data_IF_437528865930
#
_entry.id   IF_437528865930
#
_cell.length_a   1.000
_cell.length_b   1.000
_cell.length_c   1.000
_cell.angle_alpha   90.00
_cell.angle_beta   90.00
_cell.angle_gamma   90.00
#
_symmetry.space_group_name_H-M   'P 1'
#
loop_
_entity.id
_entity.type
_entity.pdbx_description
1 polymer ?
#
# COMPACT_ATOMS: atom_id res chain seq x y z
N UNK A 1 -26.23 70.62 74.16
CA UNK A 1 -28.00 69.98 74.50
C UNK A 1 -28.30 69.41 72.96
N UNK A 2 -28.07 67.94 73.02
CA UNK A 2 -28.32 67.30 72.58
C UNK A 2 -29.49 67.65 70.51
N UNK A 3 -28.71 66.74 69.73
CA UNK A 3 -29.46 65.81 68.50
C UNK A 3 -30.04 67.09 67.59
N UNK A 4 -29.19 66.96 66.36
CA UNK A 4 -29.46 66.19 64.80
C UNK A 4 -28.78 65.32 64.17
N UNK A 5 -29.34 65.07 63.51
CA UNK A 5 -28.78 64.50 62.12
C UNK A 5 -27.83 63.45 61.87
N UNK A 6 -28.67 62.07 61.66
CA UNK A 6 -28.86 61.29 60.69
C UNK A 6 -27.49 61.21 59.81
N UNK A 7 -26.97 59.96 59.77
CA UNK A 7 -25.63 59.36 58.89
C UNK A 7 -25.71 57.82 58.46
N UNK A 8 -25.39 57.45 56.72
CA UNK A 8 -25.55 57.15 55.96
C UNK A 8 -24.59 55.45 55.90
N UNK A 9 -25.72 54.54 54.63
CA UNK A 9 -24.63 53.67 54.03
C UNK A 9 -23.40 52.79 54.83
N UNK A 10 -24.19 51.41 54.13
CA UNK A 10 -23.01 50.62 53.41
C UNK A 10 -23.29 49.00 54.50
N UNK A 11 -23.64 47.93 53.42
CA UNK A 11 -22.89 47.53 52.22
C UNK A 11 -23.09 46.55 52.18
N UNK A 12 -23.38 45.61 50.84
CA UNK A 12 -23.25 44.60 50.69
C UNK A 12 -24.45 43.49 50.48
N UNK A 13 -25.43 43.42 49.37
CA UNK A 13 -26.60 42.95 48.40
C UNK A 13 -26.39 41.51 48.15
N UNK A 14 -26.67 40.14 48.13
CA UNK A 14 -26.54 39.17 47.98
C UNK A 14 -27.04 38.62 46.56
N UNK A 15 -26.15 37.87 46.08
CA UNK A 15 -26.08 36.82 44.91
C UNK A 15 -27.40 36.82 43.94
N UNK A 16 -26.33 36.81 42.96
CA UNK A 16 -27.59 36.23 41.78
C UNK A 16 -27.11 35.13 40.92
N UNK A 17 -27.55 34.23 40.00
CA UNK A 17 -27.22 33.23 39.22
C UNK A 17 -28.01 31.99 39.19
N UNK A 18 -28.88 31.78 38.63
CA UNK A 18 -29.06 31.01 37.28
C UNK A 18 -28.51 29.33 36.85
N UNK A 19 -29.15 28.66 37.05
CA UNK A 19 -29.05 27.04 36.66
C UNK A 19 -29.05 26.67 35.08
N UNK A 20 -28.41 25.56 35.09
CA UNK A 20 -27.96 25.41 33.57
C UNK A 20 -28.36 23.71 33.48
N UNK A 21 -29.73 23.45 33.85
CA UNK A 21 -30.11 21.86 33.25
C UNK A 21 -30.86 21.94 32.33
N UNK A 22 -30.85 22.29 30.51
CA UNK A 22 -31.74 22.17 30.18
C UNK A 22 -31.29 20.38 29.75
N UNK A 23 -32.31 19.96 29.83
CA UNK A 23 -33.36 18.45 29.07
C UNK A 23 -33.45 19.02 27.78
N UNK A 24 -32.46 17.40 27.21
CA UNK A 24 -33.15 17.38 25.46
C UNK A 24 -34.80 16.62 25.17
N UNK A 25 -35.68 16.94 24.76
CA UNK A 25 -37.07 15.86 24.22
C UNK A 25 -36.47 15.49 22.99
N UNK A 26 -37.51 14.02 22.73
CA UNK A 26 -37.31 13.14 21.61
C UNK A 26 -37.96 13.21 20.63
N UNK A 27 -37.89 13.01 19.44
CA UNK A 27 -38.52 12.85 18.11
C UNK A 27 -38.19 14.16 17.57
N UNK A 28 -38.28 13.90 15.79
CA UNK A 28 -37.95 12.99 14.65
C UNK A 28 -37.47 12.73 13.73
N UNK A 29 -37.51 11.44 13.15
CA UNK A 29 -36.24 10.93 11.79
C UNK A 29 -36.91 11.94 10.33
N UNK A 30 -35.92 12.49 10.03
CA UNK A 30 -36.64 12.30 8.45
C UNK A 30 -35.16 11.45 7.71
N UNK A 31 -35.54 10.48 6.99
CA UNK A 31 -34.92 9.65 6.14
C UNK A 31 -34.42 10.30 4.48
N UNK A 32 -33.20 10.68 5.01
CA UNK A 32 -32.55 10.86 3.53
C UNK A 32 -31.48 10.38 2.92
N UNK A 33 -30.99 9.13 2.85
CA UNK A 33 -30.14 8.61 2.49
C UNK A 33 -29.59 8.74 1.10
N UNK A 34 -29.08 10.02 0.93
CA UNK A 34 -28.12 10.40 -0.46
C UNK A 34 -27.06 9.30 -0.45
N UNK A 35 -27.61 8.70 -1.66
CA UNK A 35 -26.66 7.47 -1.95
C UNK A 35 -25.22 8.16 -3.15
N UNK A 36 -24.41 8.63 -2.05
CA UNK A 36 -23.14 8.98 -2.70
C UNK A 36 -22.48 7.70 -3.43
N UNK A 37 -22.62 7.54 -4.40
CA UNK A 37 -21.92 6.74 -5.49
C UNK A 37 -20.08 6.91 -4.80
N UNK A 38 -19.46 5.87 -4.57
CA UNK A 38 -17.86 6.17 -4.04
C UNK A 38 -17.47 6.85 -5.59
N UNK A 39 -17.17 7.87 -5.44
CA UNK A 39 -15.87 8.54 -5.86
C UNK A 39 -14.70 7.63 -5.67
N UNK A 40 -13.96 7.11 -6.58
CA UNK A 40 -12.94 6.92 -6.77
C UNK A 40 -11.84 7.82 -6.44
N UNK A 41 -11.61 8.41 -5.13
CA UNK A 41 -10.66 9.57 -4.91
C UNK A 41 -9.13 9.00 -4.99
N UNK A 42 -8.80 9.19 -6.21
CA UNK A 42 -7.29 9.06 -6.18
C UNK A 42 -6.58 10.33 -4.97
N UNK A 43 -5.95 9.71 -4.26
CA UNK A 43 -5.00 9.99 -4.04
C UNK A 43 -3.75 10.93 -3.88
N UNK A 44 -4.70 12.47 -3.64
CA UNK A 44 -3.39 13.39 -4.65
C UNK A 44 -2.66 13.59 -2.72
N UNK A 45 -1.26 13.12 -2.75
CA UNK A 45 -0.53 13.80 -1.49
C UNK A 45 1.10 14.60 -2.04
N UNK A 46 0.32 15.84 -3.05
CA UNK A 46 1.84 16.70 -2.75
C UNK A 46 2.71 16.95 -1.37
N UNK A 47 3.92 16.61 -1.30
CA UNK A 47 4.77 16.96 -0.55
C UNK A 47 5.32 18.77 -0.76
N UNK A 48 5.21 19.05 0.37
CA UNK A 48 5.56 20.76 0.23
C UNK A 48 6.84 21.10 -0.32
N UNK A 49 7.50 20.00 -0.46
CA UNK A 49 9.07 20.46 -0.75
C UNK A 49 9.51 19.82 -2.19
N UNK A 50 8.81 20.57 -3.07
CA UNK A 50 9.32 20.11 -4.67
C UNK A 50 8.87 21.61 -5.55
N UNK A 51 8.45 22.42 -4.65
CA UNK A 51 8.59 23.47 -5.61
C UNK A 51 9.43 24.42 -5.80
N UNK A 52 10.22 24.24 -6.65
CA UNK A 52 11.04 24.91 -7.25
C UNK A 52 10.47 26.43 -7.27
N UNK A 53 10.91 28.00 -7.02
CA UNK A 53 10.46 29.22 -7.33
C UNK A 53 10.56 28.99 -8.67
N UNK A 54 9.79 28.63 -9.72
CA UNK A 54 9.34 28.83 -10.76
C UNK A 54 8.62 30.36 -11.00
N UNK A 55 8.86 31.26 -10.87
CA UNK A 55 7.78 32.57 -11.43
C UNK A 55 6.61 31.44 -12.21
N UNK A 56 5.27 31.54 -11.46
CA UNK A 56 4.21 31.22 -12.32
C UNK A 56 3.53 32.27 -13.40
N UNK A 57 4.41 31.91 -14.99
CA UNK A 57 4.38 32.20 -15.72
C UNK A 57 3.12 31.51 -16.67
N UNK A 58 1.74 31.45 -16.64
CA UNK A 58 0.97 30.81 -17.09
C UNK A 58 1.58 30.75 -18.65
N UNK A 59 1.10 29.34 -19.18
CA UNK A 59 2.24 29.73 -20.47
C UNK A 59 1.42 30.52 -21.52
N UNK A 60 2.03 31.46 -21.80
CA UNK A 60 1.40 31.99 -23.22
C UNK A 60 1.67 31.12 -24.62
N UNK A 61 0.92 31.09 -24.99
CA UNK A 61 1.30 30.68 -26.38
C UNK A 61 2.68 31.18 -26.58
N UNK A 62 3.49 29.67 -26.83
CA UNK A 62 4.79 29.79 -27.51
C UNK A 62 5.96 28.95 -26.68
N UNK A 63 5.97 28.38 -25.61
CA UNK A 63 6.50 28.11 -24.75
C UNK A 63 6.97 26.79 -24.89
N UNK A 64 7.91 26.65 -25.28
CA UNK A 64 8.11 25.23 -25.47
C UNK A 64 9.32 24.23 -24.05
N UNK A 65 8.95 23.08 -23.96
CA UNK A 65 9.15 21.97 -22.86
C UNK A 65 10.03 21.40 -23.19
N UNK A 66 11.24 20.88 -22.36
CA UNK A 66 11.75 19.60 -22.78
C UNK A 66 10.72 18.58 -21.75
N UNK A 67 10.18 17.73 -22.42
CA UNK A 67 9.20 16.65 -21.11
C UNK A 67 9.57 15.55 -20.96
N UNK A 68 9.64 14.77 -20.42
CA UNK A 68 9.70 13.14 -20.18
C UNK A 68 8.91 12.76 -19.38
N UNK A 69 8.08 11.71 -20.02
CA UNK A 69 6.94 10.67 -18.85
C UNK A 69 7.91 9.09 -19.29
N UNK A 70 7.86 8.48 -17.79
CA UNK A 70 8.40 7.49 -17.75
C UNK A 70 7.52 6.38 -16.44
N UNK A 71 7.59 5.07 -17.20
CA UNK A 71 6.74 4.22 -16.48
C UNK A 71 7.36 3.05 -16.51
N UNK A 72 7.80 2.47 -14.93
CA UNK A 72 8.55 0.75 -15.02
C UNK A 72 7.26 0.00 -13.74
N UNK A 73 6.91 -0.98 -14.13
CA UNK A 73 6.50 -2.12 -13.22
C UNK A 73 7.22 -2.48 -12.45
N UNK A 74 8.47 -3.11 -12.66
CA UNK A 74 9.71 -3.95 -11.81
C UNK A 74 10.61 -3.57 -11.72
N UNK A 75 11.65 -3.03 -10.40
CA UNK A 75 12.82 -2.70 -10.58
C UNK A 75 13.50 -2.48 -9.34
N UNK A 76 14.75 -2.74 -9.14
CA UNK A 76 15.97 -2.67 -7.66
C UNK A 76 16.43 -4.40 -8.06
N UNK A 77 16.73 -5.12 -6.70
CA UNK A 77 17.50 -6.36 -6.66
C UNK A 77 16.77 -7.31 -5.63
N UNK A 78 16.97 -8.69 -6.60
CA UNK A 78 16.49 -9.66 -6.00
C UNK A 78 17.65 -10.85 -5.60
N UNK A 79 17.74 -11.04 -4.01
CA UNK A 79 19.09 -12.39 -3.48
C UNK A 79 20.70 -11.79 -4.48
N UNK A 80 20.45 -10.59 -4.65
CA UNK A 80 22.30 -10.17 -5.03
C UNK A 80 22.13 -10.23 -7.00
N UNK A 81 20.88 -10.10 -7.77
CA UNK A 81 20.31 -10.11 -9.26
C UNK A 81 20.03 -8.93 -9.21
N UNK A 82 20.66 -7.81 -9.78
CA UNK A 82 20.25 -6.42 -10.04
C UNK A 82 19.31 -6.62 -11.55
N UNK A 83 18.35 -6.58 -11.16
CA UNK A 83 16.87 -6.86 -12.13
C UNK A 83 16.96 -5.61 -13.02
N UNK A 84 17.64 -4.33 -13.28
CA UNK A 84 18.18 -3.43 -13.66
C UNK A 84 18.88 -3.91 -15.04
N UNK A 85 19.21 -4.70 -14.90
CA UNK A 85 20.21 -4.99 -15.69
C UNK A 85 19.48 -6.25 -17.03
N UNK A 86 18.04 -6.90 -16.28
CA UNK A 86 17.71 -7.56 -17.26
C UNK A 86 16.84 -6.91 -18.57
N UNK A 87 16.82 -7.25 -19.69
CA UNK A 87 15.96 -7.03 -20.20
C UNK A 87 14.25 -6.72 -19.76
N UNK A 88 14.34 -7.65 -19.81
CA UNK A 88 12.54 -8.33 -19.38
C UNK A 88 12.05 -7.41 -18.48
N UNK A 89 12.61 -7.08 -17.46
CA UNK A 89 12.30 -5.58 -16.83
C UNK A 89 12.19 -4.45 -16.97
N UNK A 90 12.70 -3.98 -18.11
CA UNK A 90 13.04 -2.28 -18.78
C UNK A 90 11.21 -1.90 -18.58
N UNK A 91 11.89 -0.61 -17.97
CA UNK A 91 10.54 0.60 -18.20
C UNK A 91 10.74 1.00 -19.39
N UNK A 92 9.64 1.77 -20.01
CA UNK A 92 9.79 3.08 -21.03
C UNK A 92 9.85 4.21 -20.28
N UNK A 93 10.84 4.93 -21.51
CA UNK A 93 11.08 6.69 -21.40
C UNK A 93 10.56 6.83 -22.49
N UNK A 94 9.76 8.16 -22.73
CA UNK A 94 9.17 8.60 -23.45
C UNK A 94 9.67 10.24 -23.47
N UNK A 95 10.09 10.88 -23.71
CA UNK A 95 11.15 12.07 -23.75
C UNK A 95 10.96 13.13 -25.63
N UNK A 96 10.29 14.25 -24.49
CA UNK A 96 10.29 15.31 -26.00
C UNK A 96 11.59 16.29 -25.86
N UNK A 97 12.11 16.75 -26.76
CA UNK A 97 13.57 17.35 -26.57
C UNK A 97 13.17 18.78 -27.30
N UNK A 98 11.67 19.37 -26.94
CA UNK A 98 10.99 20.51 -27.89
C UNK A 98 10.85 20.83 -28.54
N UNK A 99 10.96 19.65 -29.90
CA UNK A 99 10.67 20.08 -31.26
C UNK A 99 10.13 18.44 -31.76
N UNK A 100 10.00 17.55 -30.78
CA UNK A 100 9.17 16.28 -30.91
C UNK A 100 9.41 15.46 -29.99
N UNK A 101 8.64 14.38 -30.19
CA UNK A 101 8.76 13.10 -29.33
C UNK A 101 10.04 12.30 -29.80
N UNK A 102 11.22 12.28 -29.12
CA UNK A 102 12.30 11.26 -29.32
C UNK A 102 11.77 10.11 -29.40
N UNK A 103 12.11 9.30 -30.09
CA UNK A 103 11.81 7.54 -30.21
C UNK A 103 11.84 6.82 -28.64
N UNK A 104 10.99 6.03 -28.45
CA UNK A 104 10.54 5.47 -26.91
C UNK A 104 11.67 4.66 -26.45
N UNK A 105 12.72 4.89 -25.28
CA UNK A 105 13.45 4.01 -25.43
C UNK A 105 13.76 3.74 -23.92
N UNK A 106 14.09 2.60 -23.62
CA UNK A 106 14.19 1.50 -22.49
C UNK A 106 14.71 2.20 -21.02
N UNK A 107 13.81 2.19 -20.30
CA UNK A 107 14.22 2.45 -18.97
C UNK A 107 15.29 1.39 -18.28
N UNK A 108 16.37 1.57 -18.60
CA UNK A 108 18.01 0.21 -18.70
C UNK A 108 18.36 -0.04 -19.50
N UNK A 109 18.60 -1.53 -19.59
CA UNK A 109 19.21 -2.24 -20.67
C UNK A 109 18.56 -1.82 -22.17
N UNK A 110 19.03 -0.88 -23.64
CA UNK A 110 18.24 -1.20 -24.52
C UNK A 110 18.09 -2.57 -25.68
N UNK A 111 18.39 -3.74 -25.04
CA UNK A 111 18.20 -4.79 -25.68
C UNK A 111 17.06 -5.04 -25.85
N UNK A 112 16.44 -5.35 -26.67
CA UNK A 112 14.94 -6.43 -26.66
C UNK A 112 13.81 -5.19 -26.34
N UNK A 113 14.05 -4.37 -26.16
CA UNK A 113 12.68 -3.12 -25.85
C UNK A 113 12.14 -2.63 -27.31
N UNK A 114 10.73 -3.03 -26.74
CA UNK A 114 10.14 -2.75 -27.61
C UNK A 114 8.06 -1.60 -27.02
N UNK A 115 8.25 -0.43 -27.79
CA UNK A 115 7.63 0.17 -27.19
C UNK A 115 6.49 0.33 -28.34
N UNK A 116 4.73 0.42 -28.32
CA UNK A 116 4.19 0.57 -29.57
C UNK A 116 3.50 2.22 -29.39
N UNK A 117 3.12 2.83 -30.07
CA UNK A 117 2.35 4.01 -30.32
C UNK A 117 1.04 3.87 -29.57
N UNK A 118 0.58 4.38 -28.77
CA UNK A 118 -0.74 4.51 -28.47
C UNK A 118 -1.68 5.16 -29.31
N UNK A 119 -2.72 4.58 -29.69
CA UNK A 119 -4.10 4.77 -31.16
C UNK A 119 -4.29 6.02 -30.55
N UNK A 120 -4.37 7.03 -31.44
CA UNK A 120 -5.14 8.42 -31.27
C UNK A 120 -3.92 9.58 -30.01
N UNK A 121 -2.77 8.85 -29.92
CA UNK A 121 -1.91 10.03 -29.50
C UNK A 121 -0.48 9.93 -29.50
N UNK A 122 -0.01 11.16 -31.18
CA UNK A 122 1.31 10.52 -31.46
C UNK A 122 2.56 10.76 -30.11
N UNK A 123 1.85 11.27 -28.89
CA UNK A 123 3.10 12.02 -28.16
C UNK A 123 3.08 10.62 -26.79
N UNK A 124 2.66 9.45 -26.86
CA UNK A 124 1.91 8.66 -25.86
C UNK A 124 2.64 7.06 -26.63
N UNK A 125 3.14 6.54 -25.74
CA UNK A 125 3.52 4.49 -25.63
C UNK A 125 3.81 4.05 -24.53
N UNK A 126 2.87 2.89 -25.16
CA UNK A 126 2.85 1.47 -24.39
C UNK A 126 4.03 0.43 -24.19
N UNK A 127 4.57 0.10 -23.61
CA UNK A 127 5.26 -1.13 -23.59
C UNK A 127 4.82 -2.14 -22.48
N UNK A 128 3.97 -3.08 -22.56
CA UNK A 128 3.70 -3.99 -21.88
C UNK A 128 4.58 -4.78 -21.11
N UNK A 129 4.88 -5.58 -19.80
CA UNK A 129 5.67 -6.50 -19.58
C UNK A 129 5.48 -7.56 -19.68
N UNK A 130 6.55 -8.17 -20.62
CA UNK A 130 6.77 -10.17 -20.95
C UNK A 130 6.91 -10.92 -19.76
N UNK A 131 5.91 -10.94 -19.13
CA UNK A 131 6.30 -12.18 -17.89
C UNK A 131 6.66 -13.43 -18.61
N UNK A 132 6.33 -14.10 -19.36
CA UNK A 132 6.91 -15.01 -19.80
C UNK A 132 8.93 -15.20 -19.89
N UNK A 133 8.82 -14.17 -20.80
CA UNK A 133 10.35 -13.30 -20.92
C UNK A 133 10.91 -13.01 -19.09
N UNK A 134 10.34 -12.53 -18.38
CA UNK A 134 10.83 -12.23 -17.03
C UNK A 134 11.21 -13.72 -16.10
N UNK A 135 10.25 -14.51 -16.13
CA UNK A 135 10.25 -15.93 -15.62
C UNK A 135 11.21 -16.80 -16.51
N UNK A 136 11.71 -16.77 -17.70
CA UNK A 136 12.39 -17.38 -18.66
C UNK A 136 14.07 -17.15 -17.88
N UNK A 137 14.21 -15.30 -17.78
CA UNK A 137 15.54 -14.83 -17.22
C UNK A 137 15.87 -14.85 -15.78
N UNK A 138 14.55 -15.47 -14.98
CA UNK A 138 14.98 -15.11 -13.67
C UNK A 138 14.89 -16.88 -13.01
N UNK A 139 14.53 -17.72 -13.98
CA UNK A 139 13.77 -19.00 -13.12
C UNK A 139 12.92 -18.87 -12.34
N UNK A 140 12.06 -17.63 -12.39
CA UNK A 140 10.63 -17.41 -11.45
C UNK A 140 9.94 -18.46 -11.40
N UNK A 141 9.36 -19.30 -10.64
CA UNK A 141 8.99 -20.42 -10.51
C UNK A 141 9.33 -21.95 -9.74
N UNK A 142 10.57 -21.57 -9.30
CA UNK A 142 11.75 -22.49 -8.14
C UNK A 142 12.21 -21.71 -7.38
N UNK A 143 12.45 -20.23 -7.19
CA UNK A 143 12.82 -19.35 -6.34
C UNK A 143 12.00 -18.23 -5.51
N UNK A 144 12.41 -17.81 -4.75
CA UNK A 144 11.46 -17.14 -3.96
C UNK A 144 10.59 -16.38 -3.81
N UNK A 145 10.48 -15.60 -5.03
CA UNK A 145 9.30 -15.06 -5.80
C UNK A 145 8.70 -15.75 -6.68
N UNK A 146 7.75 -15.81 -6.94
CA UNK A 146 6.26 -16.23 -7.86
C UNK A 146 5.96 -14.80 -8.50
N UNK A 147 5.65 -14.93 -9.75
CA UNK A 147 5.00 -13.87 -10.44
C UNK A 147 3.72 -15.31 -11.42
N UNK A 148 2.88 -14.10 -10.94
CA UNK A 148 1.63 -15.38 -12.07
C UNK A 148 1.93 -14.90 -13.36
N UNK A 149 2.44 -16.20 -14.17
CA UNK A 149 2.57 -16.74 -15.38
C UNK A 149 1.37 -16.30 -16.34
N UNK A 150 -0.11 -16.35 -16.05
CA UNK A 150 -0.86 -15.93 -16.40
C UNK A 150 -1.97 -15.04 -16.19
N UNK A 151 -1.40 -13.76 -15.99
CA UNK A 151 -2.71 -12.38 -15.74
C UNK A 151 -2.94 -12.47 -16.75
N UNK A 152 -4.23 -11.79 -17.01
CA UNK A 152 -4.75 -11.82 -18.27
C UNK A 152 -3.85 -10.59 -18.92
N UNK A 153 -3.77 -10.62 -19.97
CA UNK A 153 -3.33 -9.72 -21.20
C UNK A 153 -3.52 -8.29 -20.55
N UNK A 154 -3.53 -7.54 -20.32
CA UNK A 154 -3.89 -5.69 -19.93
C UNK A 154 -3.64 -5.43 -18.65
N UNK A 155 -2.81 -6.70 -17.15
CA UNK A 155 -2.86 -6.10 -16.18
C UNK A 155 -1.58 -5.61 -15.66
N UNK A 156 -0.92 -5.70 -16.46
CA UNK A 156 0.58 -5.18 -16.39
C UNK A 156 1.00 -4.26 -17.42
N UNK A 157 1.31 -3.16 -17.38
CA UNK A 157 1.35 -2.35 -18.55
C UNK A 157 2.39 -1.47 -17.85
N UNK A 158 4.03 -0.30 -18.66
CA UNK A 158 4.09 0.61 -18.53
C UNK A 158 4.15 1.88 -19.89
N UNK A 159 3.63 2.58 -19.50
CA UNK A 159 3.48 3.81 -20.32
C UNK A 159 4.48 5.11 -20.08
N UNK A 160 4.29 5.75 -21.06
CA UNK A 160 4.92 6.89 -20.67
C UNK A 160 4.28 8.01 -22.38
N UNK A 161 4.41 9.12 -21.31
CA UNK A 161 3.41 10.57 -22.38
C UNK A 161 4.77 11.92 -22.42
N UNK A 162 5.26 12.23 -23.37
CA UNK A 162 5.63 13.59 -23.61
C UNK A 162 5.32 14.44 -24.54
N UNK A 163 4.47 15.81 -23.94
CA UNK A 163 4.26 16.78 -24.73
C UNK A 163 4.92 18.32 -24.66
N UNK A 164 5.30 18.67 -25.57
CA UNK A 164 6.12 20.11 -26.11
C UNK A 164 5.78 21.05 -24.91
N UNK A 165 4.55 21.16 -24.94
CA UNK A 165 3.70 21.94 -23.90
C UNK A 165 3.83 21.96 -22.44
N UNK A 166 4.68 21.39 -21.96
CA UNK A 166 5.21 21.14 -20.85
C UNK A 166 4.25 19.88 -19.93
N UNK A 167 3.56 19.21 -20.64
CA UNK A 167 2.71 18.04 -20.00
C UNK A 167 3.67 16.71 -20.30
N UNK A 168 3.53 16.27 -19.23
CA UNK A 168 4.17 14.60 -19.05
C UNK A 168 3.20 14.10 -18.22
N UNK A 169 3.10 12.51 -18.54
CA UNK A 169 2.65 11.22 -17.72
C UNK A 169 3.72 10.24 -17.81
N UNK A 170 3.42 9.34 -16.71
CA UNK A 170 4.10 8.13 -16.76
C UNK A 170 3.40 7.62 -15.52
N UNK A 171 3.21 6.03 -16.10
CA UNK A 171 2.56 4.73 -15.18
C UNK A 171 2.72 3.82 -15.56
N UNK A 172 2.70 2.60 -14.11
CA UNK A 172 3.06 1.64 -14.74
C UNK A 172 1.66 1.00 -13.62
N UNK A 173 2.02 -0.58 -13.76
CA UNK A 173 1.06 -1.85 -13.45
C UNK A 173 -0.50 -2.06 -14.03
N UNK A 174 -1.52 -2.02 -13.51
CA UNK A 174 -2.37 -2.20 -13.75
C UNK A 174 -2.64 -1.12 -14.28
N UNK A 175 -2.55 -0.41 -15.44
CA UNK A 175 -2.48 1.14 -16.40
C UNK A 175 -3.33 0.32 -17.41
N UNK A 176 -4.43 0.67 -18.63
CA UNK A 176 -5.00 0.54 -19.48
C UNK A 176 -4.00 1.47 -20.44
N UNK A 177 -3.91 1.00 -21.51
CA UNK A 177 -3.11 1.86 -23.13
C UNK A 177 -2.61 3.36 -22.83
N UNK A 178 -3.92 3.06 -21.88
CA UNK A 178 -3.87 5.12 -22.20
C UNK A 178 -3.25 6.12 -20.84
N UNK A 179 -2.72 4.59 -19.63
CA UNK A 179 -1.72 4.80 -18.93
C UNK A 179 -2.86 5.56 -17.53
N UNK A 180 -4.11 5.01 -17.61
CA UNK A 180 -5.40 5.18 -16.63
C UNK A 180 -5.01 3.77 -15.69
N UNK A 181 -5.17 4.33 -14.50
CA UNK A 181 -5.32 3.22 -13.39
C UNK A 181 -6.83 2.66 -13.45
N UNK A 182 -6.60 1.18 -13.82
CA UNK A 182 -7.36 0.31 -13.24
C UNK A 182 -8.03 0.58 -12.38
N UNK A 183 -9.49 0.65 -12.28
CA UNK A 183 -10.20 0.78 -10.71
C UNK A 183 -11.65 -0.12 -10.86
N UNK A 184 -11.53 -0.33 -12.73
CA UNK A 184 -12.70 -1.87 -12.78
C UNK A 184 -12.46 -2.97 -13.35
N UNK A 185 -12.88 -4.35 -12.38
CA UNK A 185 -12.39 -5.54 -12.66
C UNK A 185 -13.32 -6.05 -13.05
N UNK A 186 -14.08 -5.17 -13.53
CA UNK A 186 -15.87 -6.26 -14.73
C UNK A 186 -16.41 -7.41 -13.71
N UNK A 187 -16.32 -7.13 -12.26
CA UNK A 187 -16.66 -8.14 -11.47
C UNK A 187 -15.84 -9.33 -11.14
N UNK A 188 -14.62 -9.59 -12.05
CA UNK A 188 -13.55 -10.69 -11.65
C UNK A 188 -13.09 -10.18 -10.39
N UNK A 189 -12.71 -11.28 -9.78
CA UNK A 189 -11.54 -10.84 -7.99
C UNK A 189 -9.82 -10.52 -9.39
N UNK A 190 -9.30 -9.32 -7.64
CA UNK A 190 -8.30 -9.09 -8.71
C UNK A 190 -6.98 -9.84 -8.36
N UNK A 191 -6.04 -10.49 -9.51
CA UNK A 191 -5.68 -11.25 -9.36
C UNK A 191 -4.18 -11.00 -8.40
N UNK A 192 -4.02 -12.23 -7.90
CA UNK A 192 -2.72 -12.17 -7.33
C UNK A 192 -1.62 -11.39 -7.98
N UNK A 193 -0.47 -10.93 -7.81
CA UNK A 193 0.76 -10.08 -8.69
C UNK A 193 1.70 -10.81 -8.73
N UNK A 194 1.91 -10.77 -7.27
CA UNK A 194 3.12 -11.65 -6.61
C UNK A 194 3.03 -12.17 -5.46
N UNK A 195 3.70 -13.19 -5.21
CA UNK A 195 3.89 -14.18 -3.92
C UNK A 195 4.99 -14.30 -3.63
N UNK A 196 6.02 -13.54 -2.40
CA UNK A 196 6.89 -13.61 -1.83
C UNK A 196 7.17 -14.74 -0.62
N UNK A 197 7.65 -15.82 -1.10
CA UNK A 197 8.10 -16.67 -0.13
C UNK A 197 8.77 -16.79 1.20
N UNK A 198 8.62 -15.47 2.27
CA UNK A 198 9.48 -14.67 3.05
C UNK A 198 10.38 -15.89 3.85
N UNK A 199 9.31 -16.95 4.06
CA UNK A 199 10.22 -18.48 4.91
C UNK A 199 11.24 -18.69 3.97
N UNK A 200 11.89 -19.02 2.89
CA UNK A 200 12.67 -19.09 2.07
C UNK A 200 13.78 -18.31 2.03
N UNK A 201 13.39 -16.73 1.83
CA UNK A 201 14.42 -15.79 1.57
C UNK A 201 15.02 -15.10 3.03
N UNK A 202 14.30 -15.56 4.24
CA UNK A 202 14.35 -15.79 5.99
C UNK A 202 15.73 -16.47 5.63
N UNK A 203 15.11 -17.97 5.47
CA UNK A 203 16.23 -18.77 5.64
C UNK A 203 17.26 -18.82 5.09
N UNK A 204 17.24 -18.62 3.98
CA UNK A 204 18.99 -18.11 2.94
C UNK A 204 19.44 -17.43 3.59
N UNK A 205 19.53 -16.48 4.48
CA UNK A 205 20.28 -15.49 4.97
C UNK A 205 20.63 -15.80 6.29
N UNK A 206 21.99 -16.65 6.70
CA UNK A 206 22.33 -17.16 7.55
C UNK A 206 22.70 -16.18 9.04
N UNK A 207 22.23 -15.88 9.82
CA UNK A 207 22.24 -15.32 11.24
C UNK A 207 21.87 -14.84 12.22
N UNK A 208 20.62 -16.11 12.29
CA UNK A 208 19.83 -16.45 13.59
C UNK A 208 18.11 -16.00 13.56
N UNK A 209 17.68 -15.99 12.10
CA UNK A 209 16.43 -15.29 11.78
C UNK A 209 15.55 -16.33 11.42
N UNK A 210 16.83 -17.79 11.26
CA UNK A 210 15.91 -19.08 11.18
C UNK A 210 15.02 -20.11 12.05
N UNK A 211 15.74 -19.10 13.22
CA UNK A 211 14.54 -19.54 14.57
C UNK A 211 13.61 -19.06 14.65
N UNK A 212 13.27 -17.61 14.36
CA UNK A 212 11.73 -16.75 14.06
C UNK A 212 11.01 -17.52 12.85
N UNK A 213 11.11 -18.19 12.08
CA UNK A 213 10.87 -18.59 11.01
C UNK A 213 10.75 -20.34 11.07
N UNK A 214 11.32 -21.27 11.93
CA UNK A 214 11.53 -22.34 11.97
C UNK A 214 10.34 -23.35 12.95
N UNK A 215 9.98 -22.00 13.64
CA UNK A 215 8.20 -23.23 14.04
C UNK A 215 6.89 -22.71 13.09
N UNK A 216 7.42 -22.08 11.60
CA UNK A 216 6.43 -21.89 10.54
C UNK A 216 6.45 -22.75 9.78
N UNK A 217 4.85 -23.17 9.62
CA UNK A 217 4.79 -24.15 8.13
C UNK A 217 5.16 -23.32 6.86
N UNK A 218 4.44 -22.31 6.66
CA UNK A 218 5.03 -21.51 5.64
C UNK A 218 4.65 -19.88 6.00
N UNK A 219 5.53 -19.25 5.13
CA UNK A 219 5.22 -17.35 5.95
C UNK A 219 5.34 -16.54 4.02
N UNK A 220 4.29 -16.23 3.50
CA UNK A 220 4.22 -15.62 2.34
C UNK A 220 3.87 -14.43 2.63
N UNK A 221 4.58 -13.16 1.75
CA UNK A 221 3.63 -12.32 1.76
C UNK A 221 2.80 -12.25 -0.21
N UNK A 222 1.84 -12.07 -0.18
CA UNK A 222 0.95 -11.88 -1.16
C UNK A 222 0.57 -10.33 -1.58
N UNK A 223 0.91 -10.21 -3.20
CA UNK A 223 0.88 -8.96 -3.69
C UNK A 223 -0.34 -8.94 -4.56
N UNK A 224 -1.44 -8.02 -4.51
CA UNK A 224 -2.37 -7.81 -5.46
C UNK A 224 -2.51 -7.00 -6.34
N UNK A 225 -3.17 -6.66 -7.22
CA UNK A 225 -3.01 -5.89 -8.36
C UNK A 225 -2.46 -4.16 -7.72
N UNK A 226 -1.23 -3.72 -8.30
CA UNK A 226 -0.49 -2.35 -7.64
C UNK A 226 -0.46 -1.71 -9.48
N UNK A 227 -0.85 -0.46 -9.31
CA UNK A 227 -0.43 0.92 -10.08
C UNK A 227 0.06 1.91 -9.56
N UNK A 228 0.63 2.87 -10.82
CA UNK A 228 0.70 4.57 -10.21
C UNK A 228 1.53 5.13 -10.79
N UNK A 229 1.33 5.93 -10.98
CA UNK A 229 0.75 7.30 -11.84
C UNK A 229 1.46 8.40 -11.61
N UNK A 230 2.48 9.19 -12.30
CA UNK A 230 2.87 10.61 -12.43
C UNK A 230 2.35 11.32 -13.15
N UNK A 231 1.96 12.59 -12.89
CA UNK A 231 1.81 13.85 -14.18
C UNK A 231 2.22 14.77 -13.65
N UNK A 232 2.82 15.52 -14.87
CA UNK A 232 3.14 17.18 -15.01
C UNK A 232 3.04 17.54 -15.86
N UNK A 233 2.15 19.07 -15.42
CA UNK A 233 1.72 20.21 -16.24
C UNK A 233 2.56 21.15 -15.70
N UNK A 234 4.01 20.90 -16.57
CA UNK A 234 4.56 22.82 -16.11
C UNK A 234 3.78 24.05 -16.02
N UNK A 235 2.57 23.91 -16.52
CA UNK A 235 1.49 25.11 -16.68
C UNK A 235 0.57 25.30 -15.64
N UNK A 236 0.34 24.31 -15.62
CA UNK A 236 -0.55 23.95 -13.84
C UNK A 236 -0.31 24.79 -12.49
N UNK A 237 -1.02 25.18 -11.77
CA UNK A 237 -0.75 25.92 -10.28
C UNK A 237 -0.30 24.56 -9.45
N UNK A 238 -0.76 23.59 -10.17
CA UNK A 238 -0.46 22.51 -9.33
C UNK A 238 -0.10 21.32 -10.14
N UNK A 239 1.56 21.80 -10.31
CA UNK A 239 2.20 21.10 -11.71
C UNK A 239 2.33 19.74 -11.45
N UNK A 240 2.77 19.01 -10.41
CA UNK A 240 2.51 17.51 -10.62
C UNK A 240 1.47 16.92 -9.63
N UNK A 241 1.05 15.84 -9.92
CA UNK A 241 0.24 14.89 -9.13
C UNK A 241 1.00 13.34 -9.18
N UNK A 242 0.23 12.65 -8.22
CA UNK A 242 1.02 11.26 -8.16
C UNK A 242 -0.10 10.46 -7.36
N UNK A 243 -0.36 9.49 -8.55
CA UNK A 243 -1.47 8.26 -7.86
C UNK A 243 -0.67 7.04 -7.72
N UNK A 244 -1.44 6.69 -6.67
CA UNK A 244 -1.01 5.19 -6.63
C UNK A 244 -2.43 4.05 -6.46
N UNK A 245 -2.40 2.92 -6.48
CA UNK A 245 -3.10 1.74 -6.05
C UNK A 245 -2.65 0.59 -5.80
N UNK A 246 -3.27 -0.27 -4.52
CA UNK A 246 -2.68 -1.45 -4.10
C UNK A 246 -4.16 -1.94 -3.88
N UNK A 247 -4.47 -3.02 -4.41
CA UNK A 247 -5.50 -4.12 -4.24
C UNK A 247 -5.75 -4.31 -2.81
N UNK A 248 -4.62 -4.89 -2.33
CA UNK A 248 -4.27 -5.71 -1.05
C UNK A 248 -2.96 -6.04 -1.18
N UNK A 249 -2.60 -5.90 0.49
CA UNK A 249 -1.00 -7.35 0.50
C UNK A 249 -1.74 -8.04 2.18
N UNK A 250 -1.53 -9.36 1.64
CA UNK A 250 -1.93 -10.34 2.36
C UNK A 250 -0.45 -11.14 2.90
N UNK A 251 -0.66 -10.98 4.82
CA UNK A 251 0.33 -11.78 5.28
C UNK A 251 -0.17 -13.24 5.35
N UNK A 252 0.17 -14.69 4.48
CA UNK A 252 0.05 -15.88 5.14
C UNK A 252 1.12 -16.07 5.88
N UNK A 253 0.37 -17.02 7.14
CA UNK A 253 1.50 -17.80 8.12
C UNK A 253 0.54 -19.06 8.13
N UNK A 254 1.37 -20.23 8.23
CA UNK A 254 1.33 -21.49 8.51
C UNK A 254 2.12 -21.64 10.16
N UNK A 255 1.18 -22.21 10.46
CA UNK A 255 1.99 -23.03 12.06
C UNK A 255 1.70 -24.05 12.35
N UNK A 256 2.22 -25.07 12.98
CA UNK A 256 1.77 -26.26 13.64
C UNK A 256 1.08 -26.07 15.13
N UNK A 257 1.18 -25.05 15.52
CA UNK A 257 0.27 -24.45 17.16
C UNK A 257 -0.96 -24.61 16.34
N UNK A 258 -1.41 -23.22 15.14
CA UNK A 258 -2.68 -23.38 15.14
C UNK A 258 -3.49 -24.23 14.47
N UNK A 259 -3.00 -25.65 13.84
CA UNK A 259 -3.16 -27.04 13.77
C UNK A 259 -3.48 -27.89 14.76
N UNK A 260 -2.91 -27.28 15.97
CA UNK A 260 -3.04 -28.01 17.13
C UNK A 260 -4.73 -27.62 17.50
N UNK A 261 -4.49 -26.45 18.26
CA UNK A 261 -5.89 -25.48 18.36
C UNK A 261 -6.96 -25.93 17.69
N UNK A 262 -6.77 -25.97 16.10
CA UNK A 262 -7.65 -26.12 15.48
C UNK A 262 -8.10 -27.72 14.99
N UNK A 263 -7.21 -28.67 15.59
CA UNK A 263 -7.30 -30.21 15.94
C UNK A 263 -8.07 -30.53 17.47
N UNK A 264 -7.81 -29.71 18.17
CA UNK A 264 -8.42 -29.45 19.69
C UNK A 264 -10.50 -28.74 19.81
N UNK A 265 -10.28 -28.35 18.52
CA UNK A 265 -11.48 -27.55 17.91
C UNK A 265 -12.48 -28.67 17.15
N UNK A 266 -12.03 -30.17 16.74
CA UNK A 266 -12.34 -30.59 15.93
C UNK A 266 -13.70 -31.26 15.94
N UNK A 267 -14.79 -31.54 16.88
CA UNK A 267 -16.09 -31.66 16.89
C UNK A 267 -16.84 -30.53 17.09
N UNK A 268 -16.18 -28.90 16.94
CA UNK A 268 -17.04 -27.87 16.57
C UNK A 268 -16.71 -26.71 15.19
N UNK A 269 -15.24 -27.54 14.79
CA UNK A 269 -15.46 -27.24 13.66
C UNK A 269 -15.69 -28.40 12.21
N UNK A 270 -16.79 -29.19 12.35
CA UNK A 270 -16.70 -30.17 11.75
C UNK A 270 -17.69 -29.66 10.75
N UNK A 271 -17.50 -29.70 9.53
CA UNK A 271 -18.10 -28.81 8.37
C UNK A 271 -17.47 -27.33 7.93
N UNK A 272 -16.89 -26.61 8.91
CA UNK A 272 -16.40 -25.43 8.97
C UNK A 272 -14.88 -25.96 8.22
N UNK A 273 -14.84 -24.80 6.89
CA UNK A 273 -13.16 -24.78 6.19
C UNK A 273 -12.99 -23.90 6.55
N UNK A 274 -13.21 -23.12 6.59
CA UNK A 274 -12.93 -21.23 6.59
C UNK A 274 -13.17 -20.36 8.36
N UNK A 275 -12.39 -20.11 8.79
CA UNK A 275 -13.15 -19.05 10.27
C UNK A 275 -12.90 -17.59 9.51
N UNK A 276 -13.23 -16.73 9.31
CA UNK A 276 -12.96 -15.23 9.00
C UNK A 276 -13.81 -14.50 10.53
N UNK A 277 -12.44 -13.71 10.59
CA UNK A 277 -13.40 -12.77 11.74
C UNK A 277 -14.53 -11.90 11.17
N UNK A 278 -15.32 -10.85 12.36
CA UNK A 278 -16.55 -10.29 12.05
C UNK A 278 -15.73 -9.21 10.87
N UNK A 279 -14.77 -8.40 11.03
CA UNK A 279 -13.89 -7.16 10.17
C UNK A 279 -13.39 -7.55 8.92
N UNK A 280 -13.32 -8.82 8.45
CA UNK A 280 -12.67 -9.37 7.46
C UNK A 280 -10.85 -9.01 7.30
N UNK A 281 -10.54 -9.31 8.37
CA UNK A 281 -9.00 -8.50 8.83
C UNK A 281 -8.37 -9.99 8.48
N UNK A 282 -8.64 -10.93 8.94
CA UNK A 282 -8.34 -12.52 8.97
C UNK A 282 -8.93 -13.25 8.27
N UNK A 283 -8.59 -14.40 8.00
CA UNK A 283 -8.94 -15.68 7.82
C UNK A 283 -8.37 -16.68 8.17
N UNK A 284 -8.60 -18.13 8.99
CA UNK A 284 -8.14 -19.38 8.97
C UNK A 284 -8.57 -20.92 7.86
N UNK A 285 -7.89 -21.14 7.27
CA UNK A 285 -7.77 -22.23 6.71
C UNK A 285 -8.19 -23.35 7.88
N UNK A 286 -9.01 -24.31 8.39
CA UNK A 286 -9.54 -24.97 9.04
C UNK A 286 -8.43 -26.30 8.77
N UNK A 287 -8.42 -26.28 7.40
CA UNK A 287 -7.87 -28.09 6.72
C UNK A 287 -6.54 -27.65 6.56
N UNK A 288 -5.70 -26.36 6.06
CA UNK A 288 -4.82 -26.32 6.02
C UNK A 288 -3.66 -25.72 6.93
N UNK A 289 -4.48 -24.98 8.38
CA UNK A 289 -3.87 -24.44 9.19
C UNK A 289 -3.25 -23.31 9.06
N UNK A 290 -3.38 -22.40 8.14
CA UNK A 290 -2.78 -21.41 7.36
C UNK A 290 -4.09 -20.21 8.01
N UNK A 291 -2.82 -19.21 8.53
CA UNK A 291 -3.79 -17.97 8.76
C UNK A 291 -3.57 -17.01 7.75
N UNK A 292 -4.50 -16.01 6.88
CA UNK A 292 -4.33 -14.96 6.16
C UNK A 292 -4.69 -14.01 6.34
N UNK A 293 -3.77 -12.95 6.79
CA UNK A 293 -4.65 -11.58 6.98
C UNK A 293 -4.07 -10.82 5.90
N UNK A 294 -5.03 -9.89 6.03
CA UNK A 294 -5.22 -8.61 5.07
C UNK A 294 -4.75 -7.38 6.02
N UNK A 295 -3.49 -7.21 5.50
CA UNK A 295 -2.83 -5.62 5.96
C UNK A 295 -3.13 -4.24 5.71
N UNK A 296 -4.30 -4.40 4.91
CA UNK A 296 -5.07 -3.30 4.37
C UNK A 296 -6.01 -2.97 5.33
N UNK A 297 -7.22 -3.92 5.45
CA UNK A 297 -7.99 -3.92 6.62
C UNK A 297 -7.74 -4.12 7.85
N UNK A 298 -6.52 -4.90 8.41
CA UNK A 298 -5.58 -4.59 9.51
C UNK A 298 -5.50 -3.25 9.83
N UNK A 299 -4.84 -2.37 9.19
CA UNK A 299 -4.43 -1.10 9.50
C UNK A 299 -5.25 -0.39 9.62
N UNK A 300 -6.32 -0.07 8.60
CA UNK A 300 -7.58 0.24 8.33
C UNK A 300 -8.52 0.49 10.04
N UNK A 301 -8.36 -0.71 11.03
CA UNK A 301 -9.03 -1.29 11.92
C UNK A 301 -8.33 -0.60 13.15
N UNK A 302 -6.92 -0.73 12.68
CA UNK A 302 -5.87 -0.02 13.68
C UNK A 302 -5.98 1.49 13.84
N UNK A 303 -6.14 1.87 12.85
CA UNK A 303 -6.52 3.22 12.68
C UNK A 303 -7.52 3.93 12.07
N UNK A 304 -8.82 3.77 13.00
CA UNK A 304 -10.52 3.82 12.72
C UNK A 304 -9.87 5.49 12.17
N UNK A 305 -10.40 6.16 11.25
CA UNK A 305 -10.43 7.41 10.29
C UNK A 305 -9.73 8.31 9.99
N UNK A 306 -8.16 7.41 9.70
CA UNK A 306 -6.95 7.60 9.52
C UNK A 306 -6.76 7.42 8.40
N UNK A 307 -7.32 5.85 8.08
CA UNK A 307 -7.04 4.63 6.84
C UNK A 307 -8.29 4.52 6.25
N UNK A 308 -8.96 5.21 6.07
CA UNK A 308 -10.61 4.92 5.64
C UNK A 308 -10.82 4.56 3.90
N UNK A 309 -9.58 4.51 3.16
CA UNK A 309 -9.50 3.71 1.90
C UNK A 309 -8.39 2.79 1.86
N UNK A 310 -8.28 1.78 2.96
CA UNK A 310 -7.44 0.91 3.57
C UNK A 310 -5.87 1.35 2.93
N UNK A 311 -5.11 1.06 1.95
CA UNK A 311 -3.48 0.88 1.54
C UNK A 311 -4.09 2.28 0.61
N UNK A 312 -4.92 2.66 0.14
CA UNK A 312 -5.21 3.94 -0.86
C UNK A 312 -5.40 5.07 0.05
N UNK A 313 -4.45 6.29 -0.06
CA UNK A 313 -4.48 7.23 0.60
C UNK A 313 -3.60 7.48 1.30
N UNK A 314 -2.63 6.61 1.71
CA UNK A 314 -1.60 6.43 3.12
C UNK A 314 -0.40 7.58 2.47
N UNK A 315 0.07 8.60 3.34
CA UNK A 315 0.62 9.86 3.32
C UNK A 315 1.81 9.03 2.42
N UNK A 316 2.02 10.16 1.64
CA UNK A 316 4.05 9.76 0.90
C UNK A 316 5.07 8.89 1.88
N UNK A 317 5.19 7.52 1.43
CA UNK A 317 6.51 6.55 2.09
C UNK A 317 5.95 6.11 3.33
N UNK A 318 4.69 5.82 3.71
CA UNK A 318 4.20 5.17 4.74
C UNK A 318 4.79 3.77 5.15
N UNK A 319 5.16 3.34 5.87
CA UNK A 319 5.41 2.05 6.64
C UNK A 319 4.31 1.45 6.73
N UNK A 320 4.11 0.10 6.19
CA UNK A 320 2.58 -0.57 6.99
C UNK A 320 2.95 -1.01 7.95
N UNK A 321 3.66 -1.61 9.27
CA UNK A 321 3.53 -2.50 10.23
C UNK A 321 4.24 -2.41 11.25
N UNK A 322 4.58 -0.97 11.64
CA UNK A 322 5.77 -0.79 12.64
C UNK A 322 5.44 -0.34 13.96
N UNK A 323 3.93 -1.02 14.48
CA UNK A 323 3.66 -0.57 16.20
C UNK A 323 2.86 -1.95 16.65
N UNK A 324 2.95 -2.08 18.16
CA UNK A 324 2.29 -2.68 18.91
C UNK A 324 0.62 -2.33 18.56
N UNK A 325 0.28 -1.15 18.45
CA UNK A 325 -1.25 -1.47 18.39
C UNK A 325 -1.31 -2.21 16.92
N UNK A 326 -1.22 -2.45 16.08
CA UNK A 326 -1.12 -3.12 15.11
C UNK A 326 -1.02 -4.83 15.33
N UNK A 327 -0.05 -4.52 15.90
CA UNK A 327 0.18 -6.38 16.70
C UNK A 327 -1.32 -6.68 17.69
N UNK A 328 -1.92 -5.54 18.34
CA UNK A 328 -3.18 -6.04 19.63
C UNK A 328 -4.20 -6.06 18.29
N UNK A 329 -4.49 -4.86 17.68
CA UNK A 329 -5.80 -5.31 16.79
C UNK A 329 -5.54 -6.98 16.00
N UNK A 330 -4.64 -6.95 15.70
CA UNK A 330 -4.09 -8.42 15.03
C UNK A 330 -4.86 -10.00 15.99
N UNK A 331 -4.09 -9.54 17.55
CA UNK A 331 -4.16 -10.25 18.28
C UNK A 331 -6.09 -10.45 18.84
N UNK A 332 -6.69 -9.16 18.98
CA UNK A 332 -7.77 -9.16 19.57
C UNK A 332 -8.67 -9.77 18.51
N UNK A 333 -8.41 -9.67 17.02
CA UNK A 333 -8.53 -9.86 15.50
C UNK A 333 -9.02 -11.62 15.74
N UNK A 334 -7.74 -12.04 15.65
CA UNK A 334 -7.77 -13.63 16.15
C UNK A 334 -8.30 -14.71 17.33
N UNK A 335 -8.90 -13.66 18.36
CA UNK A 335 -9.20 -14.56 19.29
C UNK A 335 -10.78 -13.96 19.02
N UNK A 336 -11.32 -13.23 18.05
CA UNK A 336 -12.89 -12.75 17.96
C UNK A 336 -13.22 -14.11 17.08
N UNK A 337 -12.38 -13.89 16.08
CA UNK A 337 -12.51 -14.98 15.19
C UNK A 337 -12.63 -16.27 15.26
N UNK A 338 -12.36 -16.37 16.46
CA UNK A 338 -12.09 -18.50 16.74
C UNK A 338 -13.09 -18.19 18.07
N UNK A 339 -13.55 -17.15 18.30
CA UNK A 339 -14.77 -17.16 19.72
C UNK A 339 -16.19 -16.99 18.74
N UNK A 340 -15.95 -16.54 17.45
CA UNK A 340 -17.26 -16.60 16.50
C UNK A 340 -17.88 -17.95 16.59
N UNK A 341 -17.05 -18.59 16.30
CA UNK A 341 -17.44 -20.46 16.06
C UNK A 341 -18.11 -21.19 17.14
N UNK A 342 -18.13 -20.56 18.33
CA UNK A 342 -18.67 -21.29 19.73
C UNK A 342 -20.14 -20.24 20.10
N UNK A 343 -20.77 -21.21 19.89
CA UNK A 343 -22.57 -20.74 19.78
C UNK A 343 -22.49 -20.50 21.41
N UNK A 344 -23.69 -19.15 21.42
CA UNK A 344 -23.80 -18.46 23.09
C UNK A 344 -24.18 -19.77 23.85
N UNK A 345 -25.12 -19.55 25.09
CA UNK A 345 -25.15 -20.44 26.10
C UNK A 345 -24.37 -20.31 27.23
N UNK A 346 -24.75 -21.24 28.16
CA UNK A 346 -24.31 -21.52 29.95
C UNK A 346 -23.02 -22.01 29.65
N UNK A 347 -22.50 -22.86 28.89
CA UNK A 347 -20.99 -23.15 28.36
C UNK A 347 -19.88 -21.75 27.74
N UNK A 348 -20.62 -20.97 27.32
CA UNK A 348 -19.70 -19.96 27.04
C UNK A 348 -18.40 -19.52 27.17
N UNK A 349 -18.37 -19.56 28.77
CA UNK A 349 -17.60 -18.50 29.92
C UNK A 349 -16.87 -19.41 29.65
N UNK A 350 -16.91 -21.02 29.96
CA UNK A 350 -15.95 -21.76 30.17
C UNK A 350 -15.39 -22.24 28.68
N UNK A 351 -16.46 -23.01 27.67
CA UNK A 351 -15.26 -22.91 26.02
C UNK A 351 -14.48 -21.64 26.23
N UNK A 352 -14.85 -20.71 26.37
CA UNK A 352 -14.33 -19.07 25.91
C UNK A 352 -12.53 -19.31 26.66
N UNK A 353 -12.65 -19.32 28.28
CA UNK A 353 -11.67 -19.62 29.01
C UNK A 353 -10.59 -20.41 28.03
N UNK A 354 -11.11 -21.68 27.81
CA UNK A 354 -10.45 -22.76 27.36
C UNK A 354 -9.86 -22.57 25.73
N UNK A 355 -10.49 -21.70 25.03
CA UNK A 355 -10.05 -21.36 23.80
C UNK A 355 -8.87 -19.88 23.90
N UNK A 356 -8.89 -19.22 24.84
CA UNK A 356 -8.16 -18.40 25.08
C UNK A 356 -7.02 -18.73 25.32
N UNK A 357 -6.80 -20.01 26.55
CA UNK A 357 -6.08 -20.87 26.68
C UNK A 357 -5.23 -21.37 25.87
N UNK A 358 -5.82 -21.81 24.81
CA UNK A 358 -5.23 -22.35 23.56
C UNK A 358 -4.72 -21.43 22.86
N UNK A 359 -5.50 -20.48 22.49
CA UNK A 359 -4.77 -18.96 21.59
C UNK A 359 -3.50 -18.44 22.02
N UNK A 360 -3.30 -18.80 23.42
CA UNK A 360 -2.35 -17.69 23.80
C UNK A 360 -0.76 -18.33 23.42
N UNK A 361 -0.77 -19.48 22.88
CA UNK A 361 0.96 -20.10 22.27
C UNK A 361 1.00 -19.06 21.08
N UNK A 362 0.00 -19.24 20.29
CA UNK A 362 -0.24 -18.84 19.20
C UNK A 362 -0.08 -17.20 18.77
N UNK A 363 -0.93 -16.85 19.18
CA UNK A 363 -0.72 -15.55 20.02
C UNK A 363 0.48 -14.63 19.59
N UNK A 364 1.39 -15.13 21.27
CA UNK A 364 2.85 -15.04 21.38
C UNK A 364 3.76 -15.22 20.51
N UNK A 365 3.08 -16.16 19.86
CA UNK A 365 4.17 -16.90 18.42
C UNK A 365 4.28 -15.91 17.10
N UNK A 366 2.73 -15.36 17.46
CA UNK A 366 2.45 -13.63 15.88
C UNK A 366 2.65 -12.72 16.19
N UNK A 367 2.59 -12.94 17.53
CA UNK A 367 3.54 -11.37 18.21
C UNK A 367 5.26 -11.52 17.84
N UNK A 368 5.67 -12.11 18.41
CA UNK A 368 7.17 -12.52 18.44
C UNK A 368 7.59 -12.37 16.63
N UNK A 369 6.93 -13.06 15.64
CA UNK A 369 6.63 -13.18 14.80
C UNK A 369 7.02 -11.98 14.11
N UNK A 370 5.85 -10.91 14.04
CA UNK A 370 5.44 -10.17 13.61
C UNK A 370 6.56 -8.74 13.71
N UNK A 371 6.47 -8.73 15.43
CA UNK A 371 7.78 -8.01 16.07
C UNK A 371 9.06 -8.35 15.37
N UNK A 372 9.90 -9.10 15.23
CA UNK A 372 10.73 -9.99 14.16
C UNK A 372 11.18 -9.21 12.62
N UNK A 373 9.78 -9.37 12.58
CA UNK A 373 9.69 -9.16 11.16
C UNK A 373 9.24 -7.91 10.17
N UNK A 374 8.82 -7.10 11.21
CA UNK A 374 8.19 -6.01 11.05
C UNK A 374 8.84 -4.94 12.06
N UNK A 375 9.47 -4.89 12.65
CA UNK A 375 10.33 -3.92 13.73
C UNK A 375 10.55 -2.47 13.04
N UNK A 376 10.47 -1.30 13.58
CA UNK A 376 11.03 -0.04 13.14
C UNK A 376 13.12 -0.39 13.07
N UNK A 377 13.63 -1.38 14.02
CA UNK A 377 14.99 -0.69 14.32
C UNK A 377 15.38 -2.10 13.89
N UNK A 378 14.85 -3.20 13.81
CA UNK A 378 15.58 -4.71 13.30
C UNK A 378 15.21 -5.42 12.71
N UNK A 379 13.79 -4.82 12.02
CA UNK A 379 12.85 -5.91 11.37
C UNK A 379 13.48 -5.79 9.97
N UNK A 380 12.95 -7.34 9.35
CA UNK A 380 13.96 -8.20 8.76
C UNK A 380 12.93 -8.09 6.37
N UNK A 381 11.44 -6.67 7.41
CA UNK A 381 10.76 -7.09 6.05
C UNK A 381 10.40 -5.38 6.08
N UNK A 382 10.42 -4.65 5.27
CA UNK A 382 9.73 -3.36 5.69
C UNK A 382 8.82 -3.37 4.13
N UNK A 383 7.90 -2.44 4.42
CA UNK A 383 6.69 -2.53 3.20
C UNK A 383 6.82 -1.04 3.20
N UNK A 384 6.83 -0.13 2.36
CA UNK A 384 6.54 1.11 2.32
C UNK A 384 5.51 1.09 1.06
N UNK A 385 4.40 1.84 1.31
CA UNK A 385 3.65 2.33 0.20
C UNK A 385 3.62 3.62 -0.22
N UNK A 386 3.26 3.83 -1.02
CA UNK A 386 3.15 5.53 -1.87
C UNK A 386 4.47 5.98 -1.96
N UNK A 387 5.33 4.94 -2.01
CA UNK A 387 7.06 5.80 -2.35
C UNK A 387 7.25 6.90 -3.29
N UNK A 388 7.48 7.81 -2.68
CA UNK A 388 8.01 9.15 -3.72
C UNK A 388 9.37 9.66 -2.93
N UNK A 389 10.03 9.74 -4.36
CA UNK A 389 10.88 10.78 -4.15
C UNK A 389 12.28 10.06 -3.46
N UNK A 390 11.60 8.81 -2.99
CA UNK A 390 12.80 8.22 -1.92
C UNK A 390 13.64 7.41 -2.74
N UNK A 391 14.74 7.36 -2.32
CA UNK A 391 16.29 6.57 -3.13
C UNK A 391 16.49 5.33 -3.05
N UNK A 392 16.15 5.07 -4.38
CA UNK A 392 15.93 3.84 -5.02
C UNK A 392 17.36 3.49 -5.57
N UNK A 393 17.73 2.15 -5.52
CA UNK A 393 18.94 1.55 -6.23
C UNK A 393 19.26 2.96 -7.32
N UNK A 394 20.88 2.90 -7.37
CA UNK A 394 21.41 3.70 -7.92
C UNK A 394 21.14 3.99 -9.50
N UNK A 395 20.29 3.32 -9.78
CA UNK A 395 20.08 3.67 -11.38
C UNK A 395 19.09 4.61 -11.77
N UNK A 396 18.14 4.79 -10.45
CA UNK A 396 17.51 6.16 -10.82
C UNK A 396 18.02 7.24 -9.76
N UNK A 397 18.70 8.30 -10.40
CA UNK A 397 19.00 10.02 -9.68
C UNK A 397 17.69 10.61 -10.24
N UNK A 398 16.89 10.70 -9.07
CA UNK A 398 15.77 11.69 -8.95
C UNK A 398 16.79 12.83 -9.31
N UNK A 399 16.67 13.14 -10.67
CA UNK A 399 17.30 14.21 -11.17
C UNK A 399 16.41 15.45 -10.15
N UNK A 400 16.96 16.32 -10.00
CA UNK A 400 16.22 17.98 -8.98
C UNK A 400 15.18 18.25 -10.07
N UNK A 401 13.80 18.04 -9.43
CA UNK A 401 12.65 18.70 -10.01
C UNK A 401 12.05 17.67 -10.69
N UNK A 402 12.65 16.16 -10.63
CA UNK A 402 11.52 15.16 -10.99
C UNK A 402 10.15 14.55 -9.92
N UNK A 403 9.21 14.38 -10.97
CA UNK A 403 8.67 14.01 -9.52
C UNK A 403 8.23 12.41 -9.74
N UNK A 404 8.06 11.50 -8.45
CA UNK A 404 8.27 9.89 -9.09
C UNK A 404 7.65 9.92 -7.57
N UNK A 405 6.85 8.25 -7.93
CA UNK A 405 6.09 7.64 -7.13
C UNK A 405 6.41 6.19 -7.24
N UNK A 406 6.03 5.61 -6.42
CA UNK A 406 6.00 4.17 -6.79
C UNK A 406 4.70 3.67 -5.79
N UNK A 407 3.70 2.41 -6.18
CA UNK A 407 3.06 1.76 -5.62
C UNK A 407 3.48 0.97 -3.56
N UNK A 408 3.97 -0.08 -4.23
CA UNK A 408 5.20 -0.34 -3.32
C UNK A 408 6.45 -0.33 -3.31
N UNK A 409 7.24 -0.13 -2.41
CA UNK A 409 8.39 -0.84 -2.14
C UNK A 409 8.71 -1.51 -0.93
N UNK A 410 9.33 -2.54 -1.51
CA UNK A 410 9.61 -3.68 -0.45
C UNK A 410 11.04 -3.95 -0.37
N UNK A 411 11.45 -3.78 1.02
CA UNK A 411 12.96 -4.19 1.48
C UNK A 411 12.65 -5.88 2.22
N UNK A 412 13.50 -6.58 1.89
CA UNK A 412 13.81 -7.74 2.96
C UNK A 412 15.18 -7.88 3.16
N UNK A 413 15.66 -7.94 4.20
CA UNK A 413 16.78 -8.11 4.77
C UNK A 413 17.51 -6.85 4.93
N UNK A 414 17.27 -5.96 5.00
CA UNK A 414 17.95 -4.34 4.99
C UNK A 414 19.33 -4.28 5.55
N UNK A 415 20.41 -3.70 4.16
CA UNK A 415 21.72 -3.83 4.65
C UNK A 415 22.53 -5.39 4.71
N UNK A 416 21.72 -6.65 4.49
CA UNK A 416 22.72 -7.52 3.73
C UNK A 416 22.68 -7.70 2.54
N UNK A 417 24.18 -8.19 1.67
CA UNK A 417 24.64 -8.07 0.39
C UNK A 417 23.72 -8.38 -0.61
N UNK A 418 23.08 -9.04 -0.53
CA UNK A 418 22.32 -10.09 -1.20
C UNK A 418 20.70 -10.09 -0.49
N UNK A 419 20.15 -8.99 0.13
CA UNK A 419 18.59 -8.16 0.58
C UNK A 419 17.94 -8.09 -0.66
N UNK A 420 16.21 -8.42 -0.74
CA UNK A 420 15.26 -7.69 -1.93
C UNK A 420 15.68 -6.62 -1.21
N UNK A 421 15.51 -5.84 -2.50
CA UNK A 421 14.97 -4.19 -2.92
C UNK A 421 13.95 -4.35 -3.80
N UNK A 422 12.87 -4.19 -3.83
CA UNK A 422 12.16 -3.96 -4.79
C UNK A 422 10.92 -3.06 -5.15
N UNK A 423 10.63 -2.32 -6.08
CA UNK A 423 10.13 -1.19 -6.41
C UNK A 423 8.62 -2.16 -7.36
N UNK A 424 7.50 -1.92 -7.36
CA UNK A 424 6.23 -2.55 -7.88
C UNK A 424 5.66 -1.28 -8.41
N UNK A 425 5.14 -0.94 -9.70
CA UNK A 425 4.54 0.19 -10.31
C UNK A 425 5.35 1.30 -9.89
N UNK A 426 6.02 1.83 -10.28
CA UNK A 426 6.87 3.07 -10.43
C UNK A 426 6.31 3.59 -11.83
N UNK A 427 6.29 5.23 -11.46
CA UNK A 427 5.82 6.22 -12.35
C UNK A 427 7.00 7.69 -12.31
N UNK A 428 7.32 8.08 -13.11
CA UNK A 428 8.15 9.39 -13.18
C UNK A 428 7.66 10.18 -14.54
N UNK A 429 8.04 11.46 -13.87
CA UNK A 429 7.54 12.85 -14.65
C UNK A 429 8.98 13.86 -14.58
N UNK A 430 9.28 14.91 -15.38
CA UNK A 430 9.53 15.90 -15.37
C UNK A 430 11.64 15.78 -15.08
N UNK A 431 12.23 16.80 -15.00
CA UNK A 431 12.06 17.92 -14.64
C UNK A 431 11.35 18.90 -15.40
N UNK A 432 10.82 18.78 -16.43
CA UNK A 432 10.11 19.21 -18.00
C UNK A 432 10.63 21.18 -17.96
N UNK A 433 11.98 21.02 -18.38
CA UNK A 433 12.91 22.35 -18.35
C UNK A 433 11.95 23.17 -19.66
N UNK A 434 12.13 24.48 -19.69
CA UNK A 434 11.41 25.28 -20.54
C UNK A 434 12.86 25.22 -21.79
N UNK A 435 12.75 25.39 -22.50
CA UNK A 435 13.74 25.53 -24.10
C UNK A 435 13.83 26.61 -24.44
#
# INVERSE_FOLDING_TARGET
>A
MSDPTRDPETSGTANTNKDPFRKPSRRAVVVGTAWAVPAVIAANAAPAWAASPHDFVPCSSGHIYQTVGRGRFLSGSLLGTNLDTLASVNGIVVSNDGHGVVTPTAWGNTSGFSATPVSGDAYAYAAPLSISALNAALNIGVGPISLPVNTPVGLVNQYGRAVQNGFSAGASGAVNNNGVIQTDNNGAAWPDLATLDLKTLVSSVSGGLGTLVGGLTNLKLVIGAVAARATLDACAATPATRQYLVSYVKLVVGTGLLGAVISALGALLSGVTTITDPDNLLSINTTSGELTIDLGALVQNAYPGSYSNKLNGLAPNTALLINDHVITTLTDALVAAVLSIIPGGVLYDVLRATVTGLLTPVVSLLSSLLGGLFSTTDGVVNIVLNAQNSGGPSDFPVTTGAYDVAALWLTVLPGVANGVNLYLARASVGPNPQV
#
